data_IF_088389478799
#
_entry.id   IF_088389478799
#
_cell.length_a   1.000
_cell.length_b   1.000
_cell.length_c   1.000
_cell.angle_alpha   90.00
_cell.angle_beta   90.00
_cell.angle_gamma   90.00
#
_symmetry.space_group_name_H-M   'P 1'
#
loop_
_entity.id
_entity.type
_entity.pdbx_description
1 polymer ?
#
# COMPACT_ATOMS: atom_id res chain seq x y z
N UNK A 1 -2.90 -20.96 -11.89
CA UNK A 1 -3.78 -20.02 -11.89
C UNK A 1 -3.48 -19.01 -10.84
N UNK A 2 -3.25 -18.01 -10.89
CA UNK A 2 -3.31 -17.04 -9.84
C UNK A 2 -4.85 -16.26 -9.96
N UNK A 3 -5.99 -17.33 -8.67
CA UNK A 3 -7.38 -17.02 -8.76
C UNK A 3 -7.33 -15.83 -7.25
N UNK A 4 -7.55 -14.52 -8.03
CA UNK A 4 -7.71 -13.77 -7.52
C UNK A 4 -9.09 -14.46 -6.74
N UNK A 5 -9.20 -13.81 -4.99
CA UNK A 5 -11.11 -13.84 -4.44
C UNK A 5 -11.89 -12.65 -5.11
N UNK A 6 -12.00 -12.64 -6.30
CA UNK A 6 -13.21 -11.73 -7.17
C UNK A 6 -13.44 -10.25 -6.37
N UNK A 7 -14.43 -9.32 -6.56
CA UNK A 7 -14.78 -8.07 -6.67
C UNK A 7 -14.38 -7.59 -5.18
N UNK A 8 -13.87 -8.67 -3.92
CA UNK A 8 -13.89 -8.60 -2.57
C UNK A 8 -12.55 -8.14 -2.63
N UNK A 9 -11.55 -8.33 -3.51
CA UNK A 9 -9.80 -8.14 -3.22
C UNK A 9 -9.71 -7.14 -3.26
N UNK A 10 -10.57 -6.20 -3.70
CA UNK A 10 -10.62 -4.53 -4.24
C UNK A 10 -11.12 -3.65 -3.01
N UNK A 11 -12.31 -4.34 -2.77
CA UNK A 11 -12.83 -4.05 -1.20
C UNK A 11 -11.88 -4.32 -0.09
N UNK A 12 -11.36 -5.39 0.33
CA UNK A 12 -10.59 -5.65 0.65
C UNK A 12 -9.29 -4.85 1.41
N UNK A 13 -8.85 -4.54 0.16
CA UNK A 13 -7.85 -3.67 -0.38
C UNK A 13 -8.11 -1.78 0.45
N UNK A 14 -9.38 -1.91 0.62
CA UNK A 14 -9.98 -0.43 1.00
C UNK A 14 -9.76 0.03 -0.41
N UNK A 15 -9.47 -0.26 -1.47
CA UNK A 15 -9.87 0.56 -3.16
C UNK A 15 -11.23 0.54 -3.49
N UNK A 16 -11.88 2.06 -3.67
CA UNK A 16 -13.11 2.49 -4.04
C UNK A 16 -12.61 2.98 -5.25
N UNK A 17 -13.71 3.11 -6.24
CA UNK A 17 -14.36 3.66 -7.48
C UNK A 17 -13.54 5.36 -6.98
N UNK A 18 -12.70 5.69 -8.07
CA UNK A 18 -12.08 7.19 -8.08
C UNK A 18 -10.96 7.70 -7.48
N UNK A 19 -10.31 6.17 -6.76
CA UNK A 19 -8.93 6.33 -6.37
C UNK A 19 -8.24 6.03 -6.68
N UNK A 20 -6.63 7.10 -7.01
CA UNK A 20 -5.80 6.81 -7.28
C UNK A 20 -4.80 5.83 -6.50
N UNK A 21 -4.51 5.10 -7.53
CA UNK A 21 -4.07 3.57 -7.09
C UNK A 21 -2.67 3.24 -7.43
N UNK A 22 -1.43 3.66 -6.87
CA UNK A 22 0.12 3.35 -7.20
C UNK A 22 0.05 1.66 -7.54
N UNK A 23 0.52 1.05 -8.03
CA UNK A 23 1.30 -0.53 -8.04
C UNK A 23 2.81 -0.35 -8.30
N UNK A 24 3.00 -1.19 -7.61
CA UNK A 24 4.74 -0.95 -7.40
C UNK A 24 5.02 -2.66 -7.79
N UNK A 25 5.91 -2.57 -8.72
CA UNK A 25 6.47 -3.96 -8.81
C UNK A 25 5.34 -5.41 -8.64
N UNK A 26 4.04 -5.03 -9.26
CA UNK A 26 2.59 -5.51 -9.25
C UNK A 26 2.88 -6.85 -10.51
N UNK A 27 2.37 -8.30 -10.19
CA UNK A 27 1.92 -8.62 -11.13
C UNK A 27 0.59 -8.29 -12.30
N UNK A 28 0.98 -8.21 -13.55
CA UNK A 28 0.40 -8.05 -14.70
C UNK A 28 -1.20 -8.48 -14.48
N UNK A 29 -1.08 -9.74 -14.14
CA UNK A 29 -2.75 -10.23 -13.89
C UNK A 29 -3.32 -9.48 -12.53
N UNK A 30 -3.18 -9.23 -11.06
CA UNK A 30 -3.08 -8.19 -10.42
C UNK A 30 -4.13 -6.72 -10.96
N UNK A 31 -3.28 -6.28 -11.69
CA UNK A 31 -3.20 -4.62 -12.52
C UNK A 31 -4.21 -5.17 -12.48
N UNK A 32 -4.68 -5.68 -14.29
CA UNK A 32 -5.84 -6.43 -14.77
C UNK A 32 -7.11 -6.19 -14.22
N UNK A 33 -6.51 -6.99 -12.86
CA UNK A 33 -8.21 -7.48 -11.90
C UNK A 33 -8.56 -5.77 -11.33
N UNK A 34 -7.95 -4.99 -11.47
CA UNK A 34 -7.71 -3.72 -10.52
C UNK A 34 -8.86 -3.24 -11.69
N UNK A 35 -8.01 -2.87 -12.80
CA UNK A 35 -8.70 -2.03 -13.85
C UNK A 35 -10.45 -2.05 -13.79
N UNK A 36 -11.13 -2.82 -13.35
CA UNK A 36 -12.49 -3.25 -13.72
C UNK A 36 -13.12 -2.15 -12.78
N UNK A 37 -12.57 -1.74 -11.94
CA UNK A 37 -13.16 -1.13 -10.27
C UNK A 37 -13.03 0.16 -10.89
N UNK A 38 -13.57 0.73 -11.72
CA UNK A 38 -13.17 2.41 -12.06
C UNK A 38 -11.79 2.79 -11.21
N UNK A 39 -10.76 2.77 -11.12
CA UNK A 39 -9.76 3.19 -10.56
C UNK A 39 -8.36 3.71 -11.61
N UNK A 40 -8.03 4.67 -11.09
CA UNK A 40 -6.58 5.16 -11.59
C UNK A 40 -5.91 4.93 -11.43
N UNK A 41 -5.18 3.38 -12.03
CA UNK A 41 -3.65 3.30 -12.19
C UNK A 41 -2.57 4.35 -12.37
N UNK A 42 -0.99 3.80 -11.51
CA UNK A 42 -0.25 4.68 -11.85
C UNK A 42 0.75 3.75 -11.60
N UNK A 43 2.06 3.65 -11.82
CA UNK A 43 3.57 2.87 -11.98
C UNK A 43 4.23 3.59 -11.34
N UNK A 44 3.96 5.21 -10.59
CA UNK A 44 4.82 5.73 -10.42
C UNK A 44 4.45 6.79 -9.14
N UNK A 45 5.21 7.83 -8.17
CA UNK A 45 4.68 8.53 -7.07
C UNK A 45 4.75 9.75 -7.75
N UNK A 46 4.73 9.97 -8.94
CA UNK A 46 5.81 11.59 -9.02
C UNK A 46 4.23 12.33 -8.86
N UNK A 47 3.25 12.47 -8.93
CA UNK A 47 1.90 12.53 -8.84
C UNK A 47 1.37 12.46 -7.76
N UNK A 48 1.67 13.01 -6.25
CA UNK A 48 0.95 12.72 -4.93
C UNK A 48 -0.08 13.76 -5.09
N UNK A 49 -1.61 13.47 -3.71
CA UNK A 49 -1.10 12.31 -3.14
C UNK A 49 -1.82 11.36 -4.15
N UNK A 50 -1.30 9.88 -3.50
CA UNK A 50 -1.85 8.82 -4.35
C UNK A 50 -2.63 7.98 -2.43
N UNK A 51 -4.32 7.48 -3.32
CA UNK A 51 -4.89 6.85 -1.82
C UNK A 51 -4.72 5.61 -1.32
N UNK A 52 -4.03 4.93 -2.76
CA UNK A 52 -3.49 3.28 -2.24
C UNK A 52 -2.31 2.89 -3.18
N UNK A 53 -1.42 2.65 -1.97
CA UNK A 53 -0.53 2.22 -2.36
C UNK A 53 -0.18 0.68 -2.17
N UNK A 54 0.27 -0.42 -3.48
CA UNK A 54 0.50 -1.23 -3.15
C UNK A 54 2.04 -2.22 -4.06
N UNK A 55 2.63 -2.43 -2.99
CA UNK A 55 4.08 -2.65 -3.09
C UNK A 55 4.41 -4.11 -2.92
N UNK A 56 4.51 -4.88 -4.16
CA UNK A 56 4.91 -6.40 -4.47
C UNK A 56 6.85 -6.15 -4.05
N UNK A 57 7.24 -7.01 -3.39
CA UNK A 57 8.59 -7.47 -2.61
C UNK A 57 8.70 -8.67 -2.28
N UNK A 58 9.56 -9.32 -2.49
CA UNK A 58 10.88 -10.52 -2.38
C UNK A 58 11.46 -9.87 -1.07
N UNK A 59 12.41 -9.07 -1.31
CA UNK A 59 13.30 -8.92 -0.12
C UNK A 59 13.14 -7.43 0.74
N UNK A 60 13.53 -7.37 1.74
CA UNK A 60 13.94 -6.45 2.61
C UNK A 60 14.20 -5.34 2.07
N UNK A 61 15.48 -5.14 1.53
CA UNK A 61 16.10 -3.85 0.80
C UNK A 61 15.02 -3.57 0.32
N UNK A 62 14.40 -4.28 -0.57
CA UNK A 62 13.77 -3.08 -1.47
C UNK A 62 12.24 -2.38 -0.93
N UNK A 63 11.62 -3.21 0.33
CA UNK A 63 10.56 -2.65 0.95
C UNK A 63 11.41 -0.93 1.43
N UNK A 64 12.83 -1.16 1.98
CA UNK A 64 13.49 -0.10 2.94
C UNK A 64 13.69 1.37 1.55
N UNK A 65 14.10 0.85 0.43
CA UNK A 65 14.23 2.04 -0.39
C UNK A 65 13.35 2.46 -1.24
N UNK A 66 11.66 2.23 -1.30
CA UNK A 66 10.49 2.52 -0.99
C UNK A 66 9.97 2.91 -0.32
N UNK A 67 9.52 2.72 1.06
CA UNK A 67 9.12 3.00 2.29
C UNK A 67 9.00 4.60 2.63
N UNK A 68 10.15 5.15 2.78
CA UNK A 68 10.02 6.68 2.71
C UNK A 68 9.16 7.79 1.54
N UNK A 69 9.77 7.08 0.69
CA UNK A 69 8.99 8.14 -1.39
C UNK A 69 7.61 7.48 -1.11
N UNK A 70 7.05 6.23 -0.51
CA UNK A 70 5.29 6.41 -0.36
C UNK A 70 5.09 6.89 0.63
N UNK A 71 5.76 6.64 1.90
CA UNK A 71 4.77 7.76 2.60
C UNK A 71 4.99 8.78 2.75
N UNK A 72 5.99 9.59 2.14
CA UNK A 72 6.00 10.97 1.37
C UNK A 72 4.86 11.83 0.53
N UNK A 73 4.25 10.61 -0.20
CA UNK A 73 3.35 10.60 -0.91
C UNK A 73 2.06 9.88 -0.99
N UNK A 74 1.64 9.23 0.27
CA UNK A 74 0.11 8.36 0.85
C UNK A 74 -0.14 9.82 1.14
N UNK A 75 -1.71 9.69 0.39
CA UNK A 75 -3.00 10.64 1.45
C UNK A 75 -2.93 10.64 2.84
N UNK A 76 -3.04 11.29 3.81
CA UNK A 76 -3.52 11.29 5.22
C UNK A 76 -4.18 9.95 5.48
N UNK A 77 -5.13 9.71 4.83
CA UNK A 77 -6.29 8.72 4.65
C UNK A 77 -6.05 7.62 4.16
N UNK A 78 -4.97 8.02 3.34
CA UNK A 78 -4.53 6.24 2.71
C UNK A 78 -3.74 5.26 2.87
N UNK A 79 -3.87 3.82 2.06
CA UNK A 79 -3.65 2.62 2.67
C UNK A 79 -2.20 2.67 1.69
N UNK A 80 -1.40 2.41 2.74
CA UNK A 80 -0.11 1.12 1.93
C UNK A 80 -0.42 -0.50 2.35
N UNK A 81 -0.29 -0.87 1.17
CA UNK A 81 -0.34 -2.16 1.26
C UNK A 81 1.06 -2.77 0.83
N UNK A 82 1.72 -3.64 1.93
CA UNK A 82 3.36 -4.53 1.13
C UNK A 82 2.61 -5.78 1.07
N UNK A 83 2.86 -6.08 -0.39
CA UNK A 83 2.48 -7.95 -0.66
C UNK A 83 4.12 -8.80 -0.39
N UNK A 84 3.89 -9.39 0.38
CA UNK A 84 4.98 -10.55 0.16
C UNK A 84 4.74 -11.88 0.39
N UNK A 85 5.67 -12.60 -0.28
CA UNK A 85 5.12 -14.11 -0.43
C UNK A 85 4.97 -14.94 0.54
N UNK A 86 3.56 -15.35 1.19
CA UNK A 86 3.79 -16.59 1.96
C UNK A 86 4.39 -17.68 2.25
N UNK A 87 4.88 -18.36 0.92
CA UNK A 87 5.39 -19.42 0.50
C UNK A 87 6.20 -19.49 -0.55
N UNK A 88 7.86 -19.61 -0.52
CA UNK A 88 8.43 -19.56 -1.41
C UNK A 88 10.45 -19.83 -0.88
N UNK A 89 11.27 -20.54 -1.97
CA UNK A 89 12.34 -20.41 -1.38
C UNK A 89 12.93 -18.72 -1.93
N UNK A 90 13.76 -18.21 -0.73
CA UNK A 90 13.92 -16.54 -1.27
C UNK A 90 13.17 -15.46 -0.82
N UNK A 91 11.97 -15.70 -0.27
CA UNK A 91 11.53 -14.40 0.46
C UNK A 91 12.45 -14.10 1.61
N UNK A 92 12.93 -12.97 2.70
CA UNK A 92 13.68 -12.80 3.83
C UNK A 92 12.34 -11.75 4.70
N UNK A 93 11.31 -11.29 3.53
CA UNK A 93 10.36 -10.65 3.75
C UNK A 93 9.00 -11.40 4.62
N UNK A 94 8.83 -11.03 6.01
CA UNK A 94 8.16 -11.71 6.81
C UNK A 94 6.56 -10.08 7.43
N UNK A 95 5.72 -10.77 7.70
CA UNK A 95 4.84 -9.70 8.56
C UNK A 95 5.39 -9.00 9.09
N UNK A 96 6.47 -9.49 10.29
CA UNK A 96 7.28 -9.16 11.64
C UNK A 96 8.00 -8.12 11.25
N UNK A 97 8.67 -8.32 10.19
CA UNK A 97 9.92 -7.18 9.32
C UNK A 97 9.00 -6.13 8.69
N UNK A 98 8.00 -6.75 8.13
CA UNK A 98 6.99 -5.24 7.79
C UNK A 98 7.07 -4.50 8.56
N UNK A 99 6.14 -4.49 9.87
CA UNK A 99 5.64 -4.10 10.51
C UNK A 99 6.54 -3.38 11.41
N UNK A 100 8.17 -4.12 11.58
CA UNK A 100 9.36 -3.17 12.39
C UNK A 100 9.71 -1.92 11.10
N UNK A 101 9.79 -2.11 9.94
CA UNK A 101 10.60 -1.23 9.28
C UNK A 101 8.88 -0.13 9.23
N UNK A 102 7.96 -0.15 8.91
CA UNK A 102 6.92 0.54 8.89
C UNK A 102 6.38 1.61 9.95
N UNK A 103 6.96 0.64 10.88
CA UNK A 103 7.13 1.52 12.16
C UNK A 103 8.52 2.54 12.05
N UNK A 104 9.33 2.27 12.19
CA UNK A 104 10.29 3.19 11.67
C UNK A 104 9.75 4.47 10.68
N UNK A 105 9.01 4.03 9.53
CA UNK A 105 8.61 5.00 8.94
C UNK A 105 7.25 6.13 9.60
N UNK A 106 6.78 5.38 10.60
CA UNK A 106 6.15 6.58 11.20
C UNK A 106 4.53 6.05 11.09
N UNK A 107 4.34 4.27 10.36
CA UNK A 107 3.59 3.97 10.11
C UNK A 107 3.14 3.01 11.01
N UNK A 108 1.32 2.99 11.03
CA UNK A 108 1.31 1.20 11.37
C UNK A 108 0.58 0.57 10.64
N UNK A 109 0.70 -1.37 11.46
CA UNK A 109 -0.45 -1.87 10.41
C UNK A 109 -1.60 -2.11 11.22
N UNK A 110 -3.14 -1.97 10.07
CA UNK A 110 -4.14 -2.15 11.05
C UNK A 110 -5.24 -3.23 10.25
N UNK A 111 -4.23 -4.14 9.20
CA UNK A 111 -5.36 -5.12 8.26
C UNK A 111 -3.95 -5.84 7.86
N UNK A 112 -4.72 -6.99 7.80
CA UNK A 112 -3.32 -8.38 6.72
C UNK A 112 -4.94 -9.20 5.99
N UNK A 113 -4.66 -9.24 4.91
CA UNK A 113 -5.25 -10.44 4.00
C UNK A 113 -4.44 -10.93 3.48
N UNK A 114 -4.51 -12.31 2.75
CA UNK A 114 -4.13 -12.91 1.76
C UNK A 114 -5.15 -12.38 0.36
N UNK A 115 -3.57 -11.73 -0.03
CA UNK A 115 -3.82 -11.00 -1.66
C UNK A 115 -4.38 -12.06 -2.74
N UNK A 116 -3.47 -13.40 -2.71
CA UNK A 116 -3.90 -14.74 -3.62
C UNK A 116 -3.71 -15.64 -2.66
N UNK A 117 -3.38 -16.85 -3.86
CA UNK A 117 -2.81 -18.11 -2.93
C UNK A 117 -0.86 -17.62 -2.56
N UNK A 118 -0.62 -17.17 -3.56
CA UNK A 118 0.88 -16.93 -3.20
C UNK A 118 1.69 -15.59 -2.23
N UNK A 119 0.40 -14.69 -2.60
CA UNK A 119 1.17 -13.15 -1.81
C UNK A 119 0.15 -12.99 -0.31
N UNK A 120 0.53 -12.77 0.73
CA UNK A 120 -0.48 -12.07 1.39
C UNK A 120 0.28 -10.48 1.53
N UNK A 121 -0.79 -10.02 2.04
CA UNK A 121 -0.56 -8.14 2.45
C UNK A 121 -0.60 -8.09 3.43
N UNK A 122 0.37 -6.96 4.31
CA UNK A 122 -0.19 -6.50 5.49
C UNK A 122 -0.57 -4.63 4.70
N UNK A 123 -1.65 -4.16 5.55
CA UNK A 123 -1.61 -2.77 5.32
C UNK A 123 -1.69 -2.10 6.37
N UNK A 124 -1.06 -0.78 6.13
CA UNK A 124 0.48 0.27 6.32
C UNK A 124 -0.90 1.74 7.08
N UNK A 125 -0.90 2.41 7.75
CA UNK A 125 -1.47 3.55 7.87
C UNK A 125 -0.51 4.69 8.68
N UNK A 126 -0.65 5.74 8.35
CA UNK A 126 -0.10 6.95 9.28
C UNK A 126 -0.95 6.94 10.58
N UNK A 127 0.36 6.57 11.20
CA UNK A 127 -0.39 7.07 12.55
C UNK A 127 -1.09 8.47 12.81
N UNK A 128 -1.77 8.37 13.79
CA UNK A 128 -2.88 9.52 14.18
C UNK A 128 -2.43 11.08 14.31
N UNK A 129 -0.87 10.52 14.94
CA UNK A 129 -0.36 12.29 15.46
C UNK A 129 0.57 12.51 13.90
N UNK A 130 0.75 11.72 13.39
CA UNK A 130 1.54 11.82 11.88
C UNK A 130 0.71 12.65 10.78
N UNK A 131 -0.39 12.05 11.04
CA UNK A 131 -1.45 11.90 10.01
C UNK A 131 -2.14 13.30 10.08
N UNK A 132 -2.41 13.82 11.68
CA UNK A 132 -3.38 15.18 11.57
C UNK A 132 -2.16 16.00 11.32
N UNK A 133 -0.94 15.98 11.69
CA UNK A 133 0.28 16.77 11.34
C UNK A 133 0.37 17.12 9.57
N UNK A 134 0.38 16.10 8.98
CA UNK A 134 0.11 16.38 7.28
C UNK A 134 -1.17 16.84 7.02
N UNK A 135 -1.97 16.53 7.28
CA UNK A 135 -3.27 16.78 7.17
C UNK A 135 -3.21 18.46 7.79
N UNK A 136 -2.88 19.45 8.53
CA UNK A 136 -2.74 20.75 8.64
C UNK A 136 -1.57 21.13 7.82
N UNK A 137 -0.77 20.77 7.70
CA UNK A 137 0.31 21.15 5.82
C UNK A 137 -0.49 21.36 4.90
N UNK A 138 -1.46 20.10 4.67
CA UNK A 138 -2.28 20.67 3.57
C UNK A 138 -3.51 21.74 3.60
N UNK A 139 -3.99 21.65 4.36
CA UNK A 139 -4.72 22.30 4.53
C UNK A 139 -4.77 23.38 6.15
N UNK A 140 -4.40 24.31 6.42
CA UNK A 140 -3.94 24.98 7.44
C UNK A 140 -5.13 25.54 7.75
N UNK A 141 -5.50 25.58 8.76
CA UNK A 141 -6.95 26.76 9.31
C UNK A 141 -6.42 28.55 9.03
N UNK A 142 -7.75 28.77 8.52
CA UNK A 142 -7.75 29.86 8.37
C UNK A 142 -6.71 30.73 9.21
N UNK A 143 -6.08 31.91 9.01
CA UNK A 143 -5.59 32.47 9.97
C UNK A 143 -6.64 33.45 10.58
N UNK A 144 -6.24 33.81 12.05
CA UNK A 144 -7.28 34.45 12.96
C UNK A 144 -6.96 36.16 12.22
#
# INVERSE_FOLDING_TARGET
>A
MAGYPGTLLPKKLGIKPGHKVCLLNAPGSFERHLEQNNVRITHDLRLPPVDVVVLFVDRIADLERRVGDIVARLHPEGGFWVAFRTSGRGSDITEDVVCRIALAAGMVHNKVCAIDACWSGVRLVMRDEIRAAVAYRMLPPPAL
#
